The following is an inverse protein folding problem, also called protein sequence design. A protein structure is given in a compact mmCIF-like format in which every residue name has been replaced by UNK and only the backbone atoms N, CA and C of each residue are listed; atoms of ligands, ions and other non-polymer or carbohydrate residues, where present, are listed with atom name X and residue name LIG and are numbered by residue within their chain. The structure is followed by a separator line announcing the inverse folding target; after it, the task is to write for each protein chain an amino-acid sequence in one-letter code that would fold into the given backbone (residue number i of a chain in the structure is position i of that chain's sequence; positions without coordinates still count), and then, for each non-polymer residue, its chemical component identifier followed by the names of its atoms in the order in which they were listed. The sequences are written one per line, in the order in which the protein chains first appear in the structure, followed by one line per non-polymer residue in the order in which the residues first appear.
data_IF_446567944816
#
_entry.id   IF_446567944816
#
_cell.length_a   1.000
_cell.length_b   1.000
_cell.length_c   1.000
_cell.angle_alpha   90.00
_cell.angle_beta   90.00
_cell.angle_gamma   90.00
#
_symmetry.space_group_name_H-M   'P 1'
#
loop_
_entity.id
_entity.type
_entity.pdbx_description
1 polymer ?
#
# COMPACT_ATOMS: atom_id res chain seq x y z
N UNK A 1 -21.23 10.25 -17.75
CA UNK A 1 -20.76 10.18 -16.22
C UNK A 1 -22.06 9.74 -15.64
N UNK A 2 -22.10 8.42 -14.98
CA UNK A 2 -23.10 8.92 -13.86
C UNK A 2 -22.84 9.47 -12.46
N UNK A 3 -23.71 9.78 -11.19
CA UNK A 3 -23.08 10.15 -10.04
C UNK A 3 -21.60 9.55 -9.69
N UNK A 4 -21.03 10.41 -8.71
CA UNK A 4 -19.91 9.95 -8.02
C UNK A 4 -20.05 8.35 -7.36
N UNK A 5 -19.30 7.22 -7.48
CA UNK A 5 -19.39 6.48 -6.59
C UNK A 5 -18.66 6.33 -5.23
N UNK A 6 -19.50 5.55 -4.29
CA UNK A 6 -18.64 5.99 -2.92
C UNK A 6 -17.75 4.99 -2.94
N UNK A 7 -16.41 5.54 -2.13
CA UNK A 7 -15.19 5.00 -1.87
C UNK A 7 -14.40 5.28 -0.71
N UNK A 8 -13.59 4.61 -0.06
CA UNK A 8 -12.98 5.17 0.99
C UNK A 8 -11.21 5.47 0.75
N UNK A 9 -11.16 6.33 -0.69
CA UNK A 9 -9.89 6.77 -1.01
C UNK A 9 -10.31 8.44 -0.77
N UNK A 10 -8.99 9.01 -0.30
CA UNK A 10 -9.58 10.36 0.20
C UNK A 10 -8.90 11.58 -0.79
N UNK A 11 -8.46 11.00 -1.86
CA UNK A 11 -7.50 12.33 -2.46
C UNK A 11 -8.13 12.05 -3.64
N UNK A 12 -8.77 11.31 -4.22
CA UNK A 12 -9.38 11.38 -5.39
C UNK A 12 -11.19 11.35 -5.03
N UNK A 13 -12.07 11.65 -6.66
CA UNK A 13 -13.35 11.22 -6.95
C UNK A 13 -13.29 10.43 -7.97
N UNK A 14 -14.17 9.14 -7.83
CA UNK A 14 -14.21 8.85 -8.73
C UNK A 14 -15.93 8.21 -9.25
N UNK A 15 -15.64 8.62 -10.68
CA UNK A 15 -16.83 7.93 -11.30
C UNK A 15 -17.24 7.08 -12.18
N UNK A 16 -18.62 6.67 -12.46
CA UNK A 16 -18.73 5.55 -13.76
C UNK A 16 -19.07 6.50 -15.31
N UNK A 17 -18.29 5.63 -15.66
CA UNK A 17 -18.13 5.83 -17.13
C UNK A 17 -18.34 5.20 -18.21
N UNK A 18 -19.06 5.64 -19.70
CA UNK A 18 -19.25 4.76 -21.04
C UNK A 18 -18.54 5.60 -21.95
N UNK A 19 -17.40 4.34 -22.32
CA UNK A 19 -16.57 4.76 -23.46
C UNK A 19 -17.42 5.10 -24.68
N UNK A 20 -17.04 5.38 -26.01
CA UNK A 20 -17.45 5.67 -26.92
C UNK A 20 -18.05 4.20 -27.55
N UNK A 21 -17.35 2.82 -27.47
CA UNK A 21 -17.60 1.87 -28.32
C UNK A 21 -18.65 1.17 -26.83
N UNK A 22 -19.31 1.76 -26.12
CA UNK A 22 -19.96 1.62 -25.71
C UNK A 22 -19.84 0.64 -24.35
N UNK A 23 -17.82 0.22 -24.15
CA UNK A 23 -17.78 -0.21 -22.79
C UNK A 23 -17.53 0.86 -21.56
N UNK A 24 -17.96 -0.32 -20.59
CA UNK A 24 -17.87 0.14 -19.23
C UNK A 24 -16.56 0.72 -18.62
N UNK A 25 -15.94 1.54 -17.74
CA UNK A 25 -14.79 2.19 -17.46
C UNK A 25 -15.02 3.08 -16.00
N UNK A 26 -14.19 3.46 -15.22
CA UNK A 26 -14.15 4.34 -14.58
C UNK A 26 -13.25 5.37 -14.37
N UNK A 27 -13.96 6.67 -14.30
CA UNK A 27 -13.04 7.89 -14.25
C UNK A 27 -12.54 8.21 -12.90
N UNK A 28 -11.14 8.07 -12.70
CA UNK A 28 -10.63 8.55 -11.48
C UNK A 28 -10.09 10.07 -11.92
N UNK A 29 -10.72 10.74 -11.14
CA UNK A 29 -9.87 12.38 -11.04
C UNK A 29 -9.14 12.86 -9.32
N UNK A 30 -8.08 13.24 -9.58
CA UNK A 30 -7.47 13.25 -8.58
C UNK A 30 -6.91 14.90 -8.43
N UNK A 31 -5.89 15.30 -7.87
CA UNK A 31 -4.91 16.57 -7.62
C UNK A 31 -3.84 16.15 -9.15
N UNK A 32 -3.59 17.06 -9.67
CA UNK A 32 -2.59 17.05 -11.23
C UNK A 32 -1.08 16.57 -10.46
N UNK A 33 -0.57 15.89 -10.86
CA UNK A 33 0.96 15.88 -10.24
C UNK A 33 1.54 14.42 -10.72
N UNK A 34 2.90 14.49 -10.44
CA UNK A 34 3.37 13.45 -10.19
C UNK A 34 2.82 12.27 -9.51
N UNK A 35 2.02 12.30 -8.24
CA UNK A 35 1.52 11.19 -7.82
C UNK A 35 0.54 10.38 -9.38
N UNK A 36 -0.15 11.60 -10.40
CA UNK A 36 -1.56 10.53 -10.86
C UNK A 36 -0.20 10.17 -11.90
N UNK A 37 0.89 10.51 -12.46
CA UNK A 37 1.54 10.13 -13.46
C UNK A 37 2.25 8.42 -12.70
N UNK A 38 2.66 9.02 -11.81
CA UNK A 38 3.31 7.48 -11.33
C UNK A 38 2.06 6.24 -11.45
N UNK A 39 1.03 6.63 -10.83
CA UNK A 39 -0.09 5.44 -10.55
C UNK A 39 -0.64 5.06 -12.12
N UNK A 40 -0.73 5.74 -13.25
CA UNK A 40 -0.38 5.90 -14.78
C UNK A 40 0.73 4.79 -14.95
N UNK A 41 1.57 4.82 -14.77
CA UNK A 41 2.64 4.38 -15.18
C UNK A 41 2.62 3.20 -14.74
N UNK A 42 2.77 2.52 -13.23
CA UNK A 42 2.43 1.64 -12.68
C UNK A 42 1.33 0.80 -12.93
N UNK A 43 0.11 0.98 -13.14
CA UNK A 43 -0.99 0.54 -13.85
C UNK A 43 -0.84 -0.34 -15.31
N UNK A 44 -0.20 0.61 -16.12
CA UNK A 44 0.87 0.84 -17.65
C UNK A 44 1.57 -0.88 -17.16
N UNK A 45 2.70 -0.82 -16.67
CA UNK A 45 3.26 -2.21 -16.43
C UNK A 45 2.75 -2.96 -16.22
N UNK A 46 1.79 -3.15 -14.90
CA UNK A 46 1.01 -4.20 -14.58
C UNK A 46 -0.28 -4.66 -16.41
N UNK A 47 -0.64 -3.82 -16.84
CA UNK A 47 -1.43 -4.40 -18.18
C UNK A 47 -2.32 -5.05 -17.65
N UNK A 48 -3.10 -4.98 -16.31
CA UNK A 48 -4.52 -5.64 -16.59
C UNK A 48 -3.99 -7.31 -15.80
N UNK A 49 -2.75 -7.49 -15.43
CA UNK A 49 -2.75 -8.95 -14.77
C UNK A 49 -3.39 -9.43 -13.79
N UNK A 50 -3.14 -8.28 -12.91
CA UNK A 50 -4.03 -8.69 -11.33
C UNK A 50 -4.10 -7.71 -10.78
N UNK A 51 -4.62 -6.47 -12.00
CA UNK A 51 -5.09 -5.01 -11.32
C UNK A 51 -6.03 -4.58 -12.68
N UNK A 52 -7.09 -3.36 -12.39
CA UNK A 52 -7.53 -2.71 -13.28
C UNK A 52 -6.48 -2.31 -14.52
N UNK A 53 -7.00 -1.97 -15.90
CA UNK A 53 -6.15 -1.63 -16.67
C UNK A 53 -6.35 -0.12 -16.52
N UNK A 54 -5.35 0.61 -17.55
CA UNK A 54 -5.48 1.98 -17.79
C UNK A 54 -5.83 2.07 -19.04
N UNK A 55 -6.96 2.65 -19.16
CA UNK A 55 -7.55 2.60 -20.67
C UNK A 55 -7.01 3.95 -21.40
N UNK A 56 -6.69 5.24 -20.52
CA UNK A 56 -6.49 6.44 -21.03
C UNK A 56 -6.12 7.34 -19.77
N UNK A 57 -5.19 8.10 -19.74
CA UNK A 57 -4.37 9.05 -19.14
C UNK A 57 -4.63 10.46 -19.35
N UNK A 58 -4.81 11.77 -18.70
CA UNK A 58 -4.86 12.91 -18.62
C UNK A 58 -3.69 13.17 -17.66
N UNK A 59 -2.75 13.15 -17.43
CA UNK A 59 -1.68 13.94 -16.40
C UNK A 59 -2.06 15.35 -15.89
N UNK A 60 -2.46 16.14 -16.55
CA UNK A 60 -2.08 18.08 -16.43
C UNK A 60 -3.63 18.49 -15.68
N UNK A 61 -4.57 16.89 -15.96
CA UNK A 61 -5.72 17.42 -15.71
C UNK A 61 -6.01 16.26 -14.20
N UNK A 62 -5.28 15.71 -13.91
CA UNK A 62 -5.43 14.74 -12.49
C UNK A 62 -5.98 13.50 -13.01
N UNK A 63 -6.04 13.09 -14.63
CA UNK A 63 -7.73 12.28 -15.00
C UNK A 63 -6.88 10.85 -15.31
N UNK A 64 -7.41 9.80 -14.73
CA UNK A 64 -7.04 8.35 -15.25
C UNK A 64 -9.04 7.65 -15.78
N UNK A 65 -8.92 7.26 -16.84
CA UNK A 65 -9.50 6.57 -17.08
C UNK A 65 -9.28 4.67 -16.94
N UNK A 66 -9.92 4.28 -16.28
CA UNK A 66 -9.77 2.85 -15.96
C UNK A 66 -10.89 1.58 -16.42
N UNK A 67 -10.20 0.85 -16.43
CA UNK A 67 -11.09 -0.45 -16.81
C UNK A 67 -11.91 -0.59 -15.02
N UNK A 68 -13.46 -0.74 -15.44
CA UNK A 68 -14.48 -1.01 -14.62
C UNK A 68 -14.13 -2.57 -13.70
N UNK A 69 -14.31 -2.22 -12.84
CA UNK A 69 -14.38 -3.33 -11.41
C UNK A 69 -15.59 -3.76 -10.81
N UNK A 70 -16.18 -4.14 -9.96
CA UNK A 70 -17.58 -4.68 -9.66
C UNK A 70 -17.27 -4.16 -7.96
N UNK A 71 -17.34 -2.75 -7.85
CA UNK A 71 -17.64 -1.66 -6.53
C UNK A 71 -18.40 -2.58 -5.41
N UNK A 72 -19.11 -3.22 -6.29
CA UNK A 72 -20.08 -3.57 -4.79
C UNK A 72 -20.16 -5.30 -4.12
N UNK A 73 -18.63 -5.70 -4.86
CA UNK A 73 -17.90 -6.85 -4.36
C UNK A 73 -16.43 -6.28 -3.99
N UNK A 74 -16.04 -6.02 -2.72
CA UNK A 74 -14.65 -6.02 -2.30
C UNK A 74 -14.13 -7.03 -1.72
N UNK A 75 -12.78 -7.68 -1.76
CA UNK A 75 -12.26 -8.76 -1.05
C UNK A 75 -12.20 -7.86 0.50
N UNK A 76 -12.60 -7.16 0.70
CA UNK A 76 -13.07 -6.54 2.34
C UNK A 76 -14.00 -7.62 2.81
N UNK A 77 -15.18 -7.58 2.00
CA UNK A 77 -16.49 -8.20 1.86
C UNK A 77 -16.70 -9.71 2.73
N UNK A 78 -15.42 -10.30 1.96
CA UNK A 78 -15.26 -11.67 2.09
C UNK A 78 -15.66 -12.31 3.24
N UNK A 79 -16.45 -13.08 3.68
CA UNK A 79 -16.75 -13.96 5.29
C UNK A 79 -15.11 -14.60 5.96
N UNK A 80 -14.79 -15.02 4.82
CA UNK A 80 -13.23 -15.60 5.11
C UNK A 80 -12.10 -15.00 5.03
N UNK A 81 -11.37 -14.06 6.19
CA UNK A 81 -10.61 -12.85 6.31
C UNK A 81 -8.95 -13.27 5.91
N UNK A 82 -8.66 -14.67 6.52
CA UNK A 82 -7.54 -15.52 6.23
C UNK A 82 -7.18 -15.68 4.75
N UNK A 83 -8.17 -16.04 4.12
CA UNK A 83 -8.40 -16.37 2.41
C UNK A 83 -8.41 -14.93 1.78
N UNK A 84 -8.99 -14.41 2.08
CA UNK A 84 -9.06 -12.47 1.54
C UNK A 84 -7.72 -12.46 1.62
N UNK A 85 -6.96 -12.69 2.75
CA UNK A 85 -5.67 -12.05 2.84
C UNK A 85 -4.88 -13.15 1.89
N UNK A 86 -4.77 -13.89 2.05
CA UNK A 86 -3.97 -14.98 0.51
C UNK A 86 -4.28 -14.58 -0.98
N UNK A 87 -5.93 -13.81 -1.31
CA UNK A 87 -5.64 -13.72 -2.61
C UNK A 87 -5.38 -12.56 -3.05
N UNK A 88 -4.92 -11.77 -1.66
CA UNK A 88 -4.35 -10.24 -2.04
C UNK A 88 -2.61 -10.40 -1.79
N UNK A 89 -1.95 -11.58 -1.11
CA UNK A 89 -0.42 -11.87 -1.89
C UNK A 89 -0.68 -12.55 -2.63
N UNK A 90 -1.29 -13.25 -3.04
CA UNK A 90 -1.43 -13.73 -4.94
C UNK A 90 -1.15 -12.85 -5.87
N UNK A 91 -2.26 -11.43 -5.54
CA UNK A 91 -2.04 -10.61 -6.20
C UNK A 91 -0.65 -9.86 -6.26
N UNK A 92 -0.03 -9.58 -4.86
CA UNK A 92 1.44 -8.64 -5.09
C UNK A 92 2.14 -9.84 -5.58
N UNK A 93 2.40 -11.19 -5.30
CA UNK A 93 3.32 -11.95 -5.79
C UNK A 93 3.27 -11.88 -7.70
N UNK A 94 2.00 -11.24 -8.19
CA UNK A 94 1.73 -11.09 -9.73
C UNK A 94 1.65 -9.62 -10.19
N UNK A 95 2.03 -8.89 -8.98
CA UNK A 95 2.22 -7.37 -9.10
C UNK A 95 3.48 -7.61 -9.65
N UNK A 96 4.42 -7.81 -8.61
CA UNK A 96 5.91 -7.56 -7.95
C UNK A 96 6.79 -8.23 -9.65
N UNK A 97 7.44 -6.91 -9.91
CA UNK A 97 8.08 -7.22 -11.14
C UNK A 97 8.91 -5.93 -11.41
N UNK A 98 10.07 -6.15 -12.32
CA UNK A 98 10.84 -5.20 -12.56
C UNK A 98 10.39 -3.64 -13.12
N UNK A 99 11.21 -2.69 -12.69
CA UNK A 99 11.05 -1.13 -13.58
C UNK A 99 11.72 -0.76 -14.24
N UNK A 100 11.59 -0.29 -15.01
CA UNK A 100 12.62 0.38 -16.70
C UNK A 100 13.20 1.58 -15.75
N UNK A 101 14.71 1.40 -15.95
CA UNK A 101 15.38 2.53 -16.19
C UNK A 101 15.01 4.21 -15.87
N UNK A 102 14.18 4.57 -16.49
CA UNK A 102 13.74 5.38 -17.06
C UNK A 102 12.29 5.85 -16.29
N UNK A 103 11.94 5.12 -15.28
CA UNK A 103 10.56 5.29 -14.44
C UNK A 103 10.61 6.77 -13.72
N UNK A 104 9.70 7.11 -13.50
CA UNK A 104 9.54 8.45 -12.97
C UNK A 104 8.91 7.92 -11.22
N UNK A 105 8.62 6.63 -11.09
CA UNK A 105 8.38 5.53 -9.74
C UNK A 105 9.16 6.53 -8.96
N UNK A 106 8.87 6.62 -7.86
CA UNK A 106 10.02 6.91 -6.59
C UNK A 106 10.77 5.86 -5.90
N UNK A 107 11.84 5.76 -5.81
CA UNK A 107 12.41 4.29 -4.69
C UNK A 107 11.87 4.60 -3.46
N UNK A 108 12.09 3.51 -2.62
CA UNK A 108 11.84 3.62 -1.37
C UNK A 108 12.69 4.23 -0.77
N UNK A 109 13.71 4.22 -0.83
CA UNK A 109 14.93 5.06 -0.29
C UNK A 109 15.22 6.15 -0.19
N UNK A 110 14.86 6.54 -1.78
CA UNK A 110 14.13 8.29 -1.49
C UNK A 110 13.01 8.63 -0.66
N UNK A 111 12.18 8.05 -0.68
CA UNK A 111 11.56 8.72 0.58
C UNK A 111 11.77 8.21 2.02
N UNK A 112 12.41 7.44 2.21
CA UNK A 112 12.94 6.87 3.61
C UNK A 112 14.28 8.09 3.61
N UNK A 113 14.78 8.80 3.01
CA UNK A 113 15.31 10.08 3.49
C UNK A 113 15.00 10.93 4.32
N UNK A 114 13.42 11.52 4.07
CA UNK A 114 12.54 11.91 4.60
C UNK A 114 11.51 11.97 5.76
N UNK A 115 11.67 10.53 5.43
CA UNK A 115 11.09 9.42 6.66
C UNK A 115 12.34 9.56 8.09
N UNK A 116 13.36 9.37 7.79
CA UNK A 116 14.62 9.37 8.31
C UNK A 116 14.55 10.41 9.26
N UNK A 117 14.66 11.57 8.29
CA UNK A 117 14.85 13.01 8.87
C UNK A 117 13.65 13.20 9.32
N UNK A 118 12.31 12.88 9.89
CA UNK A 118 11.04 13.02 10.86
C UNK A 118 11.31 11.87 11.56
N UNK A 119 11.31 10.96 11.33
CA UNK A 119 11.93 10.00 12.73
C UNK A 119 12.63 10.63 13.80
N UNK A 120 13.93 11.01 13.01
CA UNK A 120 15.24 11.73 13.91
C UNK A 120 14.54 12.63 14.29
N UNK A 121 14.19 13.69 13.80
CA UNK A 121 13.36 14.83 14.82
C UNK A 121 11.98 14.23 16.17
N UNK A 122 12.01 13.16 15.96
CA UNK A 122 10.55 12.59 16.81
C UNK A 122 11.32 11.92 18.02
N UNK A 123 12.50 11.30 17.70
CA UNK A 123 13.60 10.54 18.45
C UNK A 123 13.30 10.73 20.23
N UNK A 124 13.62 12.03 20.60
CA UNK A 124 13.45 12.07 21.78
C UNK A 124 12.16 11.90 22.59
N UNK A 125 11.09 12.32 21.86
CA UNK A 125 9.69 12.03 22.78
C UNK A 125 9.07 10.80 22.59
N UNK A 126 9.45 10.24 21.17
CA UNK A 126 9.30 8.95 21.19
C UNK A 126 9.73 7.80 22.44
N UNK A 127 11.11 7.92 22.63
CA UNK A 127 11.69 7.30 23.06
C UNK A 127 11.27 7.65 25.19
N UNK A 128 10.16 8.49 25.40
CA UNK A 128 9.83 8.49 26.61
C UNK A 128 8.41 7.27 26.75
N UNK A 129 8.04 6.98 25.65
CA UNK A 129 7.15 6.26 25.81
C UNK A 129 7.53 4.35 24.92
N UNK A 130 8.15 4.72 24.70
CA UNK A 130 8.90 3.06 23.90
C UNK A 130 10.11 3.20 23.63
N UNK A 131 10.97 1.77 24.03
CA UNK A 131 12.12 1.74 23.86
C UNK A 131 13.06 2.01 22.84
N UNK A 132 14.04 3.08 22.96
CA UNK A 132 15.05 3.87 22.58
C UNK A 132 15.72 2.77 21.34
N UNK A 133 16.25 1.57 21.86
CA UNK A 133 16.63 0.34 20.52
C UNK A 133 15.70 0.33 20.07
N UNK A 134 14.22 0.09 19.94
CA UNK A 134 13.38 0.14 18.98
C UNK A 134 13.15 1.07 17.72
N UNK A 135 13.68 2.67 18.57
CA UNK A 135 13.70 3.65 17.42
C UNK A 135 14.77 3.60 16.74
N UNK A 136 16.04 3.07 17.27
CA UNK A 136 17.21 3.30 16.42
C UNK A 136 16.76 2.03 15.52
N UNK A 137 16.37 1.10 15.92
CA UNK A 137 16.16 -0.17 14.95
C UNK A 137 15.23 0.35 13.91
N UNK A 138 14.40 1.13 13.73
CA UNK A 138 13.75 1.76 12.94
C UNK A 138 14.16 2.74 11.98
N UNK A 139 15.58 3.44 12.79
CA UNK A 139 15.96 4.26 12.10
C UNK A 139 17.19 4.06 11.00
N UNK A 140 17.67 2.66 11.83
CA UNK A 140 18.67 2.30 11.03
C UNK A 140 17.91 1.46 9.22
N UNK A 141 16.65 0.56 9.96
CA UNK A 141 16.58 0.16 8.35
C UNK A 141 15.68 1.27 7.68
N UNK A 142 15.43 2.25 8.07
CA UNK A 142 15.30 3.46 6.91
C UNK A 142 16.57 3.65 6.00
N UNK A 143 17.92 3.73 6.42
CA UNK A 143 19.10 3.74 6.03
C UNK A 143 19.57 1.70 4.89
N UNK A 144 18.82 1.06 5.37
CA UNK A 144 19.16 -0.10 4.60
C UNK A 144 18.88 -0.19 3.52
N UNK A 145 19.76 -0.34 2.37
CA UNK A 145 19.70 -0.54 0.82
C UNK A 145 19.29 -1.87 0.28
N UNK A 146 18.36 -2.05 -0.17
CA UNK A 146 17.63 -3.28 -0.34
C UNK A 146 18.76 -4.52 -1.79
N UNK A 147 18.50 -5.47 -1.73
CA UNK A 147 19.20 -5.89 -2.61
C UNK A 147 18.51 -6.46 -3.94
N UNK A 148 17.18 -6.80 -3.81
CA UNK A 148 16.01 -7.04 -5.06
C UNK A 148 15.33 -6.05 -4.99
N UNK A 149 14.98 -4.73 -5.66
CA UNK A 149 13.84 -4.15 -6.32
C UNK A 149 12.74 -3.91 -6.90
N UNK A 150 11.39 -3.98 -6.31
CA UNK A 150 10.63 -4.36 -7.24
C UNK A 150 9.81 -3.65 -7.49
N UNK A 151 8.55 -3.13 -8.59
CA UNK A 151 7.04 -2.25 -8.49
C UNK A 151 6.53 -3.02 -7.14
N UNK A 152 6.19 -1.75 -6.30
CA UNK A 152 5.40 -1.81 -5.36
C UNK A 152 4.07 -1.35 -5.06
N UNK A 153 3.41 -1.88 -4.51
CA UNK A 153 1.44 -1.30 -5.10
C UNK A 153 1.56 -0.43 -3.24
N UNK A 154 2.27 -0.56 -2.13
CA UNK A 154 2.53 0.02 -1.08
C UNK A 154 0.81 0.48 -0.54
N UNK A 155 -0.37 0.01 -1.13
CA UNK A 155 -1.65 0.49 -0.47
C UNK A 155 -2.25 -0.81 -0.89
N UNK A 156 -1.67 -1.94 -0.97
CA UNK A 156 -2.81 -3.12 -0.73
C UNK A 156 -3.62 -3.29 0.13
N UNK A 157 -4.50 -3.01 0.74
CA UNK A 157 -5.24 -3.43 1.55
C UNK A 157 -6.63 -4.49 0.76
N UNK A 158 -6.89 -5.05 1.52
CA UNK A 158 -8.71 -5.80 0.93
C UNK A 158 -9.21 -4.52 0.24
N UNK A 159 -9.62 -3.41 0.98
CA UNK A 159 -10.59 -2.50 0.05
C UNK A 159 -10.33 -2.10 -1.32
N UNK A 160 -8.79 -1.94 -1.46
CA UNK A 160 -8.94 -2.21 -2.30
C UNK A 160 -8.02 -2.91 -3.31
N UNK A 161 -9.12 -4.25 -3.79
CA UNK A 161 -9.00 -5.47 -4.44
C UNK A 161 -10.53 -5.71 -4.11
N UNK A 162 -11.45 -5.48 -5.66
CA UNK A 162 -12.39 -5.40 -6.39
C UNK A 162 -12.36 -6.82 -7.33
N UNK A 163 -13.64 -7.50 -7.23
CA UNK A 163 -13.85 -8.41 -8.44
C UNK A 163 -13.83 -7.76 -9.50
N UNK A 164 -13.16 -8.30 -10.80
CA UNK A 164 -12.97 -8.27 -12.06
C UNK A 164 -14.00 -8.60 -12.94
N UNK A 165 -14.97 -7.92 -13.82
CA UNK A 165 -15.75 -8.07 -14.68
C UNK A 165 -15.17 -9.30 -15.67
N UNK A 166 -14.33 -9.32 -15.69
CA UNK A 166 -13.47 -10.54 -16.81
C UNK A 166 -12.99 -11.77 -15.62
N UNK A 167 -13.76 -11.86 -14.46
CA UNK A 167 -13.61 -12.97 -13.42
C UNK A 167 -11.87 -12.57 -12.57
N UNK A 168 -11.94 -12.94 -11.45
CA UNK A 168 -10.74 -12.92 -10.59
C UNK A 168 -10.75 -11.81 -9.64
N UNK A 169 -10.04 -11.18 -8.49
CA UNK A 169 -9.74 -10.10 -7.96
C UNK A 169 -8.76 -9.54 -8.68
N UNK A 170 -9.37 -7.87 -8.77
CA UNK A 170 -8.23 -7.04 -9.23
C UNK A 170 -7.89 -6.04 -7.92
N UNK A 171 -6.48 -5.57 -8.19
CA UNK A 171 -5.96 -4.70 -7.20
C UNK A 171 -6.59 -3.20 -8.11
N UNK A 172 -6.55 -2.23 -7.22
CA UNK A 172 -7.13 -0.75 -7.23
C UNK A 172 -5.98 0.19 -6.69
N UNK A 173 -5.80 1.46 -6.86
CA UNK A 173 -5.30 2.43 -6.43
C UNK A 173 -4.15 1.92 -6.13
N UNK A 174 -2.74 1.84 -6.63
CA UNK A 174 -1.51 1.91 -6.15
C UNK A 174 -1.08 3.43 -5.92
N UNK A 175 -0.20 3.18 -4.62
CA UNK A 175 0.63 4.15 -4.51
C UNK A 175 2.55 4.11 -4.95
N UNK A 176 2.57 3.60 -6.37
CA UNK A 176 3.83 2.29 -6.36
C UNK A 176 4.75 3.31 -5.91
N UNK A 177 5.68 2.56 -5.47
CA UNK A 177 7.45 2.56 -5.16
C UNK A 177 8.01 1.42 -5.56
N UNK A 178 9.37 1.40 -5.89
CA UNK A 178 10.40 0.73 -6.17
C UNK A 178 11.54 0.53 -4.48
N UNK A 179 10.93 -1.07 -4.61
CA UNK A 179 11.90 -1.34 -3.38
C UNK A 179 11.62 -2.80 -3.02
N UNK A 180 11.83 -2.96 -1.67
CA UNK A 180 12.03 -4.61 -1.38
C UNK A 180 10.28 -4.92 -1.19
N UNK A 181 9.86 -6.47 -1.52
CA UNK A 181 9.10 -7.05 -1.64
C UNK A 181 8.03 -6.97 0.07
N UNK A 182 8.68 -7.16 0.53
CA UNK A 182 8.56 -6.89 1.93
C UNK A 182 7.84 -6.10 1.87
N UNK A 183 8.02 -5.08 1.68
CA UNK A 183 7.50 -3.60 1.88
C UNK A 183 6.01 -3.27 1.78
N UNK A 184 5.25 -4.30 0.70
CA UNK A 184 4.01 -4.52 0.61
C UNK A 184 2.93 -5.53 1.46
N UNK A 185 3.99 -6.09 2.36
CA UNK A 185 3.19 -7.01 3.16
C UNK A 185 2.43 -6.30 4.50
N UNK A 186 3.03 -5.39 4.81
CA UNK A 186 2.61 -4.65 5.93
C UNK A 186 1.05 -4.18 6.24
N UNK A 187 0.25 -3.85 4.71
CA UNK A 187 -1.24 -3.46 4.87
C UNK A 187 -2.18 -4.81 5.16
N UNK A 188 -1.39 -5.80 4.32
CA UNK A 188 -1.98 -7.15 4.82
C UNK A 188 -1.81 -7.66 6.02
N UNK A 189 -0.73 -7.59 6.77
CA UNK A 189 -0.67 -8.09 8.18
C UNK A 189 -1.75 -7.09 9.04
N UNK A 190 -1.55 -6.34 8.72
CA UNK A 190 -2.65 -5.26 9.69
C UNK A 190 -3.92 -5.40 9.16
N UNK A 191 -4.16 -5.59 8.18
CA UNK A 191 -5.65 -5.43 7.59
C UNK A 191 -6.69 -6.21 8.61
N UNK A 192 -7.29 -5.46 9.57
CA UNK A 192 -8.92 -5.56 10.06
C UNK A 192 -8.52 -4.49 11.27
N UNK A 193 -9.88 -3.95 11.27
CA UNK A 193 -10.57 -3.17 12.53
C UNK A 193 -9.73 -2.75 13.59
N UNK A 194 -9.71 -4.66 14.25
CA UNK A 194 -8.80 -4.97 15.60
C UNK A 194 -7.51 -6.04 14.98
N UNK A 195 -6.59 -5.98 15.11
CA UNK A 195 -5.86 -6.90 14.36
C UNK A 195 -4.95 -7.29 16.14
N UNK A 196 -5.15 -8.58 16.96
CA UNK A 196 -4.47 -9.30 18.15
C UNK A 196 -3.12 -8.98 17.95
N UNK A 197 -1.70 -9.27 17.96
CA UNK A 197 -0.35 -9.20 18.37
C UNK A 197 -0.21 -10.81 17.89
N UNK A 198 -1.13 -11.57 18.11
CA UNK A 198 -0.64 -12.82 17.86
C UNK A 198 -1.56 -13.36 16.35
N UNK A 199 -2.48 -12.37 15.99
CA UNK A 199 -2.94 -12.62 14.53
C UNK A 199 -1.77 -12.24 13.87
N UNK A 200 -1.03 -10.75 13.94
CA UNK A 200 -0.44 -10.12 13.53
C UNK A 200 0.64 -10.89 13.08
N UNK A 201 1.71 -11.38 13.96
CA UNK A 201 2.13 -12.58 14.23
C UNK A 201 2.06 -13.77 12.88
N UNK A 202 1.08 -14.15 13.28
CA UNK A 202 1.01 -15.61 12.83
C UNK A 202 0.83 -14.93 11.37
N UNK A 203 0.20 -13.83 10.77
CA UNK A 203 0.18 -13.44 9.48
C UNK A 203 1.79 -12.83 8.78
N UNK A 204 2.53 -12.23 9.80
CA UNK A 204 3.58 -12.12 9.33
C UNK A 204 4.58 -13.30 9.41
N UNK A 205 4.65 -14.47 10.13
CA UNK A 205 5.27 -15.53 9.55
C UNK A 205 4.37 -16.12 8.17
N UNK A 206 3.27 -16.38 8.12
CA UNK A 206 2.50 -16.80 6.79
C UNK A 206 3.10 -16.20 5.50
N UNK A 207 2.77 -14.96 5.65
CA UNK A 207 2.91 -14.12 4.32
C UNK A 207 4.58 -13.96 3.89
N UNK A 208 5.67 -14.01 4.93
CA UNK A 208 7.00 -13.76 4.68
C UNK A 208 7.57 -14.96 3.68
N UNK A 209 7.02 -16.58 4.48
CA UNK A 209 6.79 -18.06 3.98
C UNK A 209 6.38 -17.94 2.32
N UNK A 210 5.06 -17.66 2.22
CA UNK A 210 4.35 -17.28 1.05
C UNK A 210 5.21 -16.58 -0.08
N UNK A 211 5.55 -15.42 0.35
CA UNK A 211 6.20 -14.31 -0.68
C UNK A 211 7.65 -14.72 -0.68
N UNK A 212 7.98 -16.02 0.34
CA UNK A 212 9.69 -16.45 -0.24
C UNK A 212 10.74 -15.35 0.21
N UNK A 213 10.12 -14.09 1.57
CA UNK A 213 10.89 -13.00 1.96
C UNK A 213 11.63 -13.25 3.12
N UNK A 214 12.35 -12.52 3.66
CA UNK A 214 12.98 -12.78 5.03
C UNK A 214 12.32 -12.25 6.14
N UNK A 215 12.07 -12.94 7.00
CA UNK A 215 10.82 -12.80 8.24
C UNK A 215 11.62 -11.18 8.86
N UNK A 216 13.19 -11.04 9.12
CA UNK A 216 13.92 -10.03 10.23
C UNK A 216 13.65 -9.00 8.84
N UNK A 217 13.77 -8.85 7.98
CA UNK A 217 13.65 -8.01 6.94
C UNK A 217 11.83 -7.38 6.71
N UNK A 218 11.42 -8.68 7.08
CA UNK A 218 9.65 -7.74 6.98
C UNK A 218 9.45 -7.40 8.37
N UNK A 219 10.26 -7.79 9.33
CA UNK A 219 9.70 -7.25 10.66
C UNK A 219 10.45 -5.79 10.99
N UNK A 220 11.57 -5.69 10.37
CA UNK A 220 12.13 -4.29 10.31
C UNK A 220 11.63 -3.35 9.68
N UNK A 221 11.14 -3.89 8.37
CA UNK A 221 10.45 -2.61 7.33
C UNK A 221 8.78 -2.24 8.02
N UNK A 222 8.14 -3.27 9.16
CA UNK A 222 7.14 -2.76 9.40
C UNK A 222 7.39 -2.29 10.05
N UNK A 223 8.15 -2.18 11.51
CA UNK A 223 8.35 -1.45 12.46
C UNK A 223 9.03 0.10 12.11
N UNK A 224 10.18 0.12 10.95
CA UNK A 224 10.17 1.67 10.16
C UNK A 224 9.09 2.14 10.10
N UNK A 225 8.35 1.56 9.15
CA UNK A 225 6.76 2.29 8.74
C UNK A 225 6.29 2.44 9.82
N UNK A 226 5.37 1.61 10.82
CA UNK A 226 4.74 1.89 11.73
C UNK A 226 5.25 3.07 12.82
N UNK A 227 6.67 2.98 12.73
CA UNK A 227 7.09 4.19 13.70
C UNK A 227 7.10 5.63 13.03
N UNK A 228 6.80 5.58 11.68
CA UNK A 228 6.94 6.78 10.88
C UNK A 228 5.35 6.96 10.38
N UNK A 229 4.66 6.35 10.07
CA UNK A 229 3.31 6.59 10.60
C UNK A 229 2.38 6.99 11.82
N UNK A 230 2.90 6.10 12.70
CA UNK A 230 2.29 5.96 13.99
C UNK A 230 2.42 7.75 14.66
N UNK A 231 4.09 7.85 14.22
CA UNK A 231 4.46 9.14 15.11
C UNK A 231 4.11 10.60 13.83
N UNK A 232 3.74 9.79 12.37
CA UNK A 232 3.05 11.58 11.56
C UNK A 232 1.96 11.85 12.13
N UNK A 233 0.99 10.67 13.02
CA UNK A 233 -0.35 10.73 13.10
C UNK A 233 -0.50 11.54 14.41
N UNK A 234 0.83 11.51 15.27
CA UNK A 234 0.72 12.03 16.60
C UNK A 234 0.62 13.47 16.51
N UNK A 235 1.45 13.52 15.67
CA UNK A 235 1.78 15.12 15.59
C UNK A 235 0.52 15.52 14.29
N UNK A 236 -0.23 15.37 13.71
CA UNK A 236 -1.25 15.89 12.98
C UNK A 236 -2.67 15.74 14.10
N UNK A 237 -2.24 15.39 15.14
CA UNK A 237 -3.52 15.70 16.22
C UNK A 237 -4.27 14.36 16.44
N UNK A 238 -3.94 12.95 15.93
CA UNK A 238 -4.65 11.60 15.94
C UNK A 238 -3.67 10.35 17.25
N UNK A 239 -3.50 11.61 18.29
CA UNK A 239 -2.81 11.08 19.08
C UNK A 239 -2.65 9.68 19.64
N UNK A 240 -4.36 9.38 20.49
CA UNK A 240 -4.83 7.72 20.18
C UNK A 240 -4.77 6.99 19.47
N UNK A 241 -4.63 7.32 18.04
CA UNK A 241 -4.40 6.47 17.18
C UNK A 241 -3.35 6.05 16.74
N UNK A 242 -2.16 7.19 16.77
CA UNK A 242 -1.02 7.06 16.42
C UNK A 242 0.14 5.99 17.51
N UNK A 243 -0.83 6.12 19.13
CA UNK A 243 0.21 5.27 19.89
C UNK A 243 -0.56 3.53 19.83
N UNK A 244 -1.87 3.76 19.84
CA UNK A 244 -2.16 2.53 19.64
C UNK A 244 -1.56 1.48 18.35
N UNK A 245 -1.45 2.41 16.83
CA UNK A 245 -0.88 1.67 16.27
C UNK A 245 0.98 1.45 16.27
N UNK A 246 1.45 2.33 17.26
CA UNK A 246 3.01 1.70 17.66
C UNK A 246 3.15 1.25 17.83
N UNK A 247 1.99 0.59 19.05
CA UNK A 247 1.96 -0.34 20.03
C UNK A 247 1.91 -1.79 19.27
N UNK A 248 0.95 -2.06 18.72
CA UNK A 248 0.68 -2.62 18.04
C UNK A 248 1.68 -2.96 17.13
N UNK A 249 2.45 -2.09 16.05
CA UNK A 249 3.64 -2.34 15.75
C UNK A 249 4.63 -2.96 16.67
N UNK A 250 5.01 -2.75 17.75
CA UNK A 250 6.24 -3.34 18.29
C UNK A 250 5.98 -4.91 18.70
N UNK A 251 4.19 -5.05 19.21
CA UNK A 251 4.07 -6.12 19.64
C UNK A 251 3.95 -7.39 18.47
N UNK A 252 4.30 -6.80 17.57
CA UNK A 252 4.09 -7.97 16.06
C UNK A 252 5.65 -7.62 15.71
N UNK A 253 6.51 -7.01 15.87
CA UNK A 253 7.87 -7.35 15.27
C UNK A 253 8.69 -7.87 17.00
N UNK A 254 8.28 -7.95 17.74
CA UNK A 254 8.82 -8.27 18.84
C UNK A 254 8.60 -10.12 18.95
#
# INVERSE_FOLDING_TARGET
MGPPLEHDGETSVVFPAVRDDGSQAVLKLSRPGVAVAREAEALSLVDGSCAVRLLASDIDRGALLLEAADATRRLSDESDREQAVDAAVDILLQWWRPVPPQSSIRTLQEINVDHHRALSGRKRWLARRIPGRDVERALEALTERPGEAVLLHTDLHLGNVLMGHRGGWLAIDPQPLIGPRVHDLEPLIRDAPVVSPSLARTRLDRLVERAGVDREEAARSILARGLVVGSWSIEEGFADWGWRHIDAVLRTVS
#
